data_IF_890719068464
#
_entry.id   IF_890719068464
#
_cell.length_a   1.000
_cell.length_b   1.000
_cell.length_c   1.000
_cell.angle_alpha   90.00
_cell.angle_beta   90.00
_cell.angle_gamma   90.00
#
_symmetry.space_group_name_H-M   'P 1'
#
loop_
_entity.id
_entity.type
_entity.pdbx_description
1 polymer ?
#
# COMPACT_ATOMS: atom_id res chain seq x y z
N UNK A 1 -3.66 15.18 -27.03
CA UNK A 1 -3.69 15.27 -26.21
C UNK A 1 -3.07 14.55 -25.79
N UNK A 2 -3.29 14.30 -25.32
CA UNK A 2 -3.60 14.20 -25.62
C UNK A 2 -3.27 13.37 -24.49
N UNK A 3 -3.19 12.75 -24.21
CA UNK A 3 -3.05 12.25 -23.57
C UNK A 3 -2.97 11.81 -23.32
N UNK A 4 -3.10 11.40 -22.77
CA UNK A 4 -2.86 10.68 -21.50
C UNK A 4 -3.03 10.01 -21.17
N UNK A 5 -3.41 9.86 -21.57
CA UNK A 5 -3.04 9.15 -20.85
C UNK A 5 -3.02 8.61 -19.71
N UNK A 6 -3.98 7.57 -19.81
CA UNK A 6 -4.16 7.32 -18.75
C UNK A 6 -4.18 5.96 -18.71
N UNK A 7 -2.82 5.79 -18.66
CA UNK A 7 -3.01 4.62 -18.77
C UNK A 7 -3.55 3.60 -18.40
N UNK A 8 -3.13 3.03 -17.96
CA UNK A 8 -3.59 1.95 -16.91
C UNK A 8 -3.57 1.65 -15.94
N UNK A 9 -4.79 1.33 -15.69
CA UNK A 9 -5.24 1.12 -13.82
C UNK A 9 -4.44 0.61 -13.34
N UNK A 10 -4.51 1.21 -12.22
CA UNK A 10 -3.49 1.16 -10.81
C UNK A 10 -3.46 -0.21 -10.63
N UNK A 11 -2.43 -0.74 -10.18
CA UNK A 11 -2.70 -2.54 -9.30
C UNK A 11 -2.68 -2.15 -8.40
N UNK A 12 -3.22 -3.60 -7.66
CA UNK A 12 -3.14 -3.81 -6.04
C UNK A 12 -2.22 -3.23 -5.45
N UNK A 13 -1.28 -3.56 -5.93
CA UNK A 13 0.24 -3.30 -5.07
C UNK A 13 0.35 -1.51 -5.23
N UNK A 14 0.05 -1.14 -6.94
CA UNK A 14 0.54 0.63 -6.91
C UNK A 14 -0.90 1.60 -5.84
N UNK A 15 -1.87 0.81 -5.78
CA UNK A 15 -2.76 1.52 -4.88
C UNK A 15 -2.59 1.89 -3.69
N UNK A 16 -1.69 0.22 -3.19
CA UNK A 16 -1.31 0.22 -1.83
C UNK A 16 -0.11 1.14 -1.59
N UNK A 17 0.46 1.20 -2.21
CA UNK A 17 1.74 2.29 -2.12
C UNK A 17 1.87 4.08 -2.21
N UNK A 18 0.81 3.95 -3.27
CA UNK A 18 -0.16 5.79 -3.40
C UNK A 18 -0.58 5.59 -2.03
N UNK A 19 -1.55 5.11 -1.15
CA UNK A 19 -1.85 4.95 0.05
C UNK A 19 -1.57 5.60 1.62
N UNK A 20 -0.46 4.54 1.22
CA UNK A 20 0.72 4.72 2.31
C UNK A 20 1.78 5.19 2.41
N UNK A 21 1.98 5.72 1.40
CA UNK A 21 3.14 6.31 0.88
C UNK A 21 3.44 7.64 2.42
N UNK A 22 2.33 7.81 3.00
CA UNK A 22 2.13 9.35 3.68
C UNK A 22 3.03 9.06 5.08
N UNK A 23 3.28 7.69 5.33
CA UNK A 23 3.47 7.41 6.52
C UNK A 23 2.81 7.12 7.56
N UNK A 24 1.71 7.09 7.03
CA UNK A 24 0.89 7.21 8.41
C UNK A 24 0.50 5.67 9.07
N UNK A 25 -0.19 5.55 9.78
CA UNK A 25 -0.67 3.89 10.22
C UNK A 25 -2.23 3.86 9.36
N UNK A 26 -2.51 3.03 8.90
CA UNK A 26 -3.82 2.32 8.60
C UNK A 26 -4.15 1.18 8.66
N UNK A 27 -5.20 1.14 9.22
CA UNK A 27 -5.99 0.07 9.23
C UNK A 27 -6.25 -1.15 8.22
N UNK A 28 -6.72 -1.87 8.15
CA UNK A 28 -6.68 -2.88 6.68
C UNK A 28 -8.65 -2.61 6.47
N UNK A 29 -9.32 -1.91 7.27
CA UNK A 29 -10.26 -1.36 6.69
C UNK A 29 -10.36 -0.12 6.69
N UNK A 30 -9.61 0.68 6.37
CA UNK A 30 -9.45 2.32 5.54
C UNK A 30 -8.51 1.86 4.25
N UNK A 31 -7.63 1.14 4.18
CA UNK A 31 -7.17 0.78 2.92
C UNK A 31 -8.22 0.15 2.35
N UNK A 32 -8.69 -0.68 2.54
CA UNK A 32 -9.94 -1.47 1.72
C UNK A 32 -10.78 -0.30 1.30
N UNK A 33 -11.07 0.64 1.91
CA UNK A 33 -12.41 1.96 1.58
C UNK A 33 -11.36 2.38 0.25
N UNK A 34 -10.17 2.42 0.71
CA UNK A 34 -9.53 3.79 -0.26
C UNK A 34 -8.99 3.32 -1.81
N UNK A 35 -8.35 1.68 -1.30
CA UNK A 35 -8.23 1.25 -2.31
C UNK A 35 -9.28 0.92 -3.54
N UNK A 36 -10.37 1.01 -3.00
CA UNK A 36 -11.82 0.63 -3.53
C UNK A 36 -11.79 2.04 -4.48
N UNK A 37 -11.72 2.73 -3.45
CA UNK A 37 -11.74 4.55 -4.55
C UNK A 37 -11.21 4.56 -5.28
N UNK A 38 -10.04 4.22 -5.33
CA UNK A 38 -8.97 4.46 -6.57
C UNK A 38 -9.12 3.94 -7.45
N UNK A 39 -8.98 2.40 -7.43
CA UNK A 39 -9.10 1.10 -8.47
C UNK A 39 -10.59 0.97 -8.61
N UNK A 40 -11.61 1.46 -8.57
CA UNK A 40 -12.65 0.87 -8.79
C UNK A 40 -13.13 -0.07 -8.25
N UNK A 41 -12.55 -1.47 -7.63
CA UNK A 41 -12.65 -2.49 -6.87
C UNK A 41 -12.22 -3.00 -5.83
N UNK A 42 -13.36 -3.82 -5.45
CA UNK A 42 -13.45 -4.02 -3.82
C UNK A 42 -12.10 -5.26 -3.87
N UNK A 43 -11.89 -5.25 -2.96
CA UNK A 43 -10.71 -6.11 -2.63
C UNK A 43 -10.48 -6.78 -1.17
N UNK A 44 -10.74 -8.04 -1.13
CA UNK A 44 -10.97 -8.74 0.56
C UNK A 44 -9.76 -8.68 0.78
N UNK A 45 -9.37 -9.17 2.15
CA UNK A 45 -8.50 -9.26 3.15
C UNK A 45 -6.87 -10.11 2.69
N UNK A 46 -7.55 -11.36 2.35
CA UNK A 46 -6.30 -11.79 1.98
C UNK A 46 -5.19 -11.25 0.70
N UNK A 47 -6.26 -10.40 0.05
CA UNK A 47 -5.58 -10.30 -1.27
C UNK A 47 -4.96 -8.62 -0.97
N UNK A 48 -5.56 -8.11 -0.19
CA UNK A 48 -5.17 -6.55 0.84
C UNK A 48 -3.62 -6.95 1.16
N UNK A 49 -3.98 -7.79 1.63
CA UNK A 49 -2.58 -8.68 2.79
C UNK A 49 -1.28 -9.25 2.19
N UNK A 50 -1.63 -9.92 0.92
CA UNK A 50 -0.85 -10.44 -0.41
C UNK A 50 -0.48 -8.95 -0.80
N UNK A 51 -1.09 -8.19 -1.10
CA UNK A 51 -0.53 -6.84 -1.61
C UNK A 51 0.70 -5.85 -0.42
N UNK A 52 0.28 -5.70 0.55
CA UNK A 52 1.32 -5.09 1.57
C UNK A 52 2.62 -6.17 1.56
N UNK A 53 2.16 -7.71 1.28
CA UNK A 53 3.99 -8.30 1.64
C UNK A 53 4.29 -8.19 0.47
N UNK A 54 3.68 -7.60 -0.70
CA UNK A 54 4.85 -7.42 -2.06
C UNK A 54 5.36 -6.48 -1.41
N UNK A 55 5.40 -5.71 -1.32
CA UNK A 55 5.99 -4.23 -0.90
C UNK A 55 7.77 -4.43 -0.16
N UNK A 56 7.53 -5.66 0.19
CA UNK A 56 8.58 -6.16 1.06
C UNK A 56 9.67 -6.73 0.30
N UNK A 57 9.22 -7.38 -1.17
CA UNK A 57 9.94 -7.62 -2.19
C UNK A 57 11.05 -7.32 -2.90
N UNK A 58 12.01 -7.37 -3.20
CA UNK A 58 12.29 -6.24 -4.25
C UNK A 58 12.47 -5.75 -5.11
N UNK A 59 11.48 -6.57 -6.13
CA UNK A 59 11.12 -5.57 -7.59
C UNK A 59 10.21 -4.52 -6.67
N UNK A 60 9.71 -4.99 -6.02
CA UNK A 60 8.81 -3.94 -5.40
C UNK A 60 9.34 -2.56 -4.96
N UNK A 61 9.99 -2.95 -3.84
CA UNK A 61 11.36 -2.17 -3.24
C UNK A 61 11.77 -1.16 -4.37
N UNK A 62 12.50 -2.02 -5.60
CA UNK A 62 12.83 -1.13 -6.73
C UNK A 62 12.05 -0.31 -7.63
N UNK A 63 10.60 -0.68 -7.85
CA UNK A 63 10.08 -0.47 -8.38
C UNK A 63 9.16 1.39 -7.69
N UNK A 64 8.90 1.31 -6.38
CA UNK A 64 8.71 2.19 -5.96
C UNK A 64 9.76 3.13 -5.08
N UNK A 65 10.79 2.99 -4.83
CA UNK A 65 12.13 3.32 -4.78
C UNK A 65 12.29 3.06 -3.42
N UNK A 66 12.01 2.16 -2.76
CA UNK A 66 12.12 2.05 -1.30
C UNK A 66 13.18 1.44 -1.07
N UNK A 67 14.18 1.44 0.01
CA UNK A 67 15.39 0.93 1.11
C UNK A 67 15.25 -0.72 0.35
N UNK A 68 16.59 -1.39 -0.08
CA UNK A 68 16.46 -2.76 0.44
C UNK A 68 16.94 -3.07 1.35
N UNK A 69 17.39 -2.56 2.38
CA UNK A 69 17.53 -3.13 3.56
C UNK A 69 16.39 -3.10 5.07
N UNK A 70 16.25 -3.89 5.49
CA UNK A 70 15.06 -3.31 6.52
C UNK A 70 14.01 -3.95 6.17
N UNK A 71 12.86 -3.33 7.29
CA UNK A 71 11.84 -3.68 7.17
C UNK A 71 10.77 -2.56 6.03
N UNK A 72 10.31 -2.71 4.88
CA UNK A 72 9.29 -1.91 4.38
C UNK A 72 8.03 -1.48 4.64
N UNK A 73 8.11 -2.29 5.91
CA UNK A 73 6.01 -2.30 6.11
C UNK A 73 6.48 -2.45 7.91
N UNK A 74 5.79 -1.90 8.71
CA UNK A 74 5.58 -1.65 10.13
C UNK A 74 3.88 -2.67 10.09
N UNK A 75 4.31 -3.25 11.31
CA UNK A 75 2.75 -4.03 11.74
C UNK A 75 2.96 -3.44 13.25
N UNK A 76 1.62 -3.31 13.51
CA UNK A 76 1.09 -3.12 15.14
C UNK A 76 -0.42 -3.12 15.51
N UNK A 77 -0.58 -4.04 16.83
CA UNK A 77 -2.23 -4.31 17.16
C UNK A 77 -2.59 -2.74 17.34
N UNK A 78 -3.51 -2.37 16.95
CA UNK A 78 -4.43 -2.00 17.27
C UNK A 78 -4.87 -1.81 18.59
N UNK A 79 -4.55 -0.66 19.28
CA UNK A 79 -4.93 -0.75 20.31
C UNK A 79 -6.64 -0.93 20.89
N UNK A 80 -7.05 -1.44 21.84
CA UNK A 80 -8.48 -1.36 22.14
C UNK A 80 -9.37 -2.21 20.80
N UNK A 81 -8.77 -3.21 19.99
CA UNK A 81 -9.21 -3.67 19.13
C UNK A 81 -8.66 -4.85 18.49
N UNK A 82 -9.53 -5.48 17.96
CA UNK A 82 -8.75 -6.55 17.00
C UNK A 82 -8.74 -5.90 15.96
N UNK A 83 -7.62 -6.21 15.60
CA UNK A 83 -6.85 -6.26 14.08
C UNK A 83 -5.76 -5.69 14.24
N UNK A 84 -4.79 -4.69 13.40
CA UNK A 84 -3.68 -4.42 13.21
C UNK A 84 -3.59 -2.95 12.30
N UNK A 85 -3.04 -2.50 12.44
CA UNK A 85 -2.21 -0.96 11.51
C UNK A 85 -1.27 -1.36 10.87
N UNK A 86 -1.17 -0.85 9.74
CA UNK A 86 0.40 -0.83 8.81
C UNK A 86 0.46 0.30 8.87
N UNK A 87 1.98 0.71 8.16
CA UNK A 87 2.60 1.77 7.87
C UNK A 87 3.86 1.46 6.98
N UNK A 88 3.74 2.23 5.65
CA UNK A 88 4.96 2.29 4.82
C UNK A 88 5.88 2.90 5.75
N UNK A 89 7.43 1.94 5.65
CA UNK A 89 8.67 2.72 6.06
C UNK A 89 9.67 2.86 5.11
N UNK A 90 10.18 3.90 4.82
CA UNK A 90 11.09 4.10 4.18
C UNK A 90 10.96 5.17 2.69
N UNK A 91 9.37 5.24 2.24
CA UNK A 91 9.29 5.82 1.65
C UNK A 91 9.52 7.31 1.62
N UNK A 92 10.34 7.75 0.70
CA UNK A 92 10.92 8.95 0.70
C UNK A 92 9.43 10.15 0.24
N UNK A 93 8.81 10.63 0.93
CA UNK A 93 7.79 11.91 0.23
C UNK A 93 8.54 12.99 0.31
N UNK A 94 9.67 13.27 0.95
CA UNK A 94 10.03 14.68 0.39
C UNK A 94 11.73 15.10 0.14
#
# INVERSE_FOLDING_TARGET
MGVMTMPKKLTLTDAIFLTMRDGSWWTFWDLQRVIREKTGSFYGEPTISAGIRNLRKDAYRTKYGLPYTGDTVERRRKHGSKGYEYKLIGANNG
#
